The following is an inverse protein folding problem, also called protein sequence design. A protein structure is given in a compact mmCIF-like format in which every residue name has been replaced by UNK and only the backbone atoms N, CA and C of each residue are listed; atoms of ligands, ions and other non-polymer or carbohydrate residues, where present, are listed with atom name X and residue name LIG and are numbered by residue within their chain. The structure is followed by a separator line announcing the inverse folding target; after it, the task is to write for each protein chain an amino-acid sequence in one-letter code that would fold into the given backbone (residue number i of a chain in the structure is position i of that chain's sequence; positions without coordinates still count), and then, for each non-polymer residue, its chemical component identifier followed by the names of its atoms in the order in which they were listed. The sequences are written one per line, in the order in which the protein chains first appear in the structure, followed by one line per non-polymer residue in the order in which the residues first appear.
data_IF_101102189758
#
_entry.id   IF_101102189758
#
_cell.length_a   1.000
_cell.length_b   1.000
_cell.length_c   1.000
_cell.angle_alpha   90.00
_cell.angle_beta   90.00
_cell.angle_gamma   90.00
#
_symmetry.space_group_name_H-M   'P 1'
#
loop_
_entity.id
_entity.type
_entity.pdbx_description
1 polymer ?
#
# COMPACT_ATOMS: atom_id res chain seq x y z
N UNK A 1 -21.13 0.14 5.91
CA UNK A 1 -21.60 1.61 5.97
C UNK A 1 -21.72 1.53 7.57
N UNK A 2 -22.53 1.00 8.21
CA UNK A 2 -22.86 1.52 9.25
C UNK A 2 -21.02 1.76 10.26
N UNK A 3 -20.29 1.28 10.07
CA UNK A 3 -18.61 0.67 10.73
C UNK A 3 -18.55 2.14 10.80
N UNK A 4 -17.84 2.48 9.20
CA UNK A 4 -17.58 3.57 8.89
C UNK A 4 -18.51 5.17 9.42
N UNK A 5 -19.77 4.78 9.20
CA UNK A 5 -20.53 5.63 9.82
C UNK A 5 -20.50 6.16 11.53
N UNK A 6 -20.49 5.13 12.07
CA UNK A 6 -20.81 5.19 13.90
C UNK A 6 -19.04 5.66 13.91
N UNK A 7 -17.74 5.62 13.43
CA UNK A 7 -16.65 6.40 13.74
C UNK A 7 -16.02 7.16 13.34
N UNK A 8 -16.68 7.73 12.32
CA UNK A 8 -16.11 8.71 11.68
C UNK A 8 -16.84 10.19 12.30
N UNK A 9 -18.51 9.70 12.05
CA UNK A 9 -19.68 10.95 12.59
C UNK A 9 -19.71 11.44 11.85
N UNK A 10 -19.49 12.96 11.80
CA UNK A 10 -20.23 14.42 11.25
C UNK A 10 -19.00 14.62 11.13
N UNK A 11 -17.69 14.25 11.08
CA UNK A 11 -16.72 15.00 10.47
C UNK A 11 -16.04 15.05 9.20
N UNK A 12 -17.04 14.03 8.29
CA UNK A 12 -16.82 13.96 7.16
C UNK A 12 -18.32 13.62 6.63
N UNK A 13 -18.47 14.19 5.52
CA UNK A 13 -20.04 14.34 4.80
C UNK A 13 -20.12 12.60 4.57
N UNK A 14 -21.66 12.68 5.23
CA UNK A 14 -21.87 11.19 4.70
C UNK A 14 -21.82 10.31 3.24
N UNK A 15 -21.64 11.58 2.03
CA UNK A 15 -21.69 11.37 0.57
C UNK A 15 -20.22 10.58 0.55
N UNK A 16 -19.52 11.39 0.81
CA UNK A 16 -17.98 10.96 0.78
C UNK A 16 -17.82 8.99 1.43
N UNK A 17 -18.14 9.11 2.47
CA UNK A 17 -17.99 8.30 3.26
C UNK A 17 -18.78 6.73 1.93
N UNK A 18 -19.92 7.17 1.99
CA UNK A 18 -21.06 6.37 0.94
C UNK A 18 -20.07 6.01 -0.37
N UNK A 19 -19.72 7.38 -1.06
CA UNK A 19 -18.70 7.18 -2.05
C UNK A 19 -17.14 6.42 -2.16
N UNK A 20 -16.71 6.45 -1.02
CA UNK A 20 -15.55 5.36 -0.52
C UNK A 20 -15.45 3.91 -0.52
N UNK A 21 -17.03 3.49 -0.08
CA UNK A 21 -17.40 2.27 0.14
C UNK A 21 -17.86 1.96 -0.82
N UNK A 22 -18.63 2.61 -1.80
CA UNK A 22 -19.38 2.11 -3.65
C UNK A 22 -17.89 1.77 -4.26
N UNK A 23 -17.37 3.32 -4.63
CA UNK A 23 -16.21 3.08 -5.76
C UNK A 23 -15.22 1.89 -5.41
N UNK A 24 -14.57 1.49 -3.97
CA UNK A 24 -13.84 1.15 -3.51
C UNK A 24 -13.04 -0.24 -4.39
N UNK A 25 -13.97 -1.41 -4.59
CA UNK A 25 -14.10 -2.53 -5.57
C UNK A 25 -13.41 -1.68 -6.68
N UNK A 26 -14.59 -1.28 -7.29
CA UNK A 26 -14.32 -0.58 -8.88
C UNK A 26 -12.81 0.09 -8.99
N UNK A 27 -12.05 0.92 -7.73
CA UNK A 27 -10.80 1.83 -7.63
C UNK A 27 -9.62 0.38 -7.54
N UNK A 28 -10.30 -0.67 -6.80
CA UNK A 28 -8.99 -1.77 -6.39
C UNK A 28 -9.11 -2.87 -7.50
N UNK A 29 -10.09 -2.76 -8.59
CA UNK A 29 -10.37 -3.63 -9.85
C UNK A 29 -9.17 -2.72 -10.49
N UNK A 30 -9.54 -1.30 -10.79
CA UNK A 30 -8.58 -0.82 -12.19
C UNK A 30 -6.97 -0.23 -11.29
N UNK A 31 -6.73 -0.61 -10.31
CA UNK A 31 -5.18 -0.93 -9.86
C UNK A 31 -4.70 -2.43 -9.80
N UNK A 32 -5.39 -3.19 -9.78
CA UNK A 32 -5.07 -4.63 -9.64
C UNK A 32 -4.88 -4.82 -11.28
N UNK A 33 -5.43 -4.27 -12.19
CA UNK A 33 -5.36 -4.01 -13.95
C UNK A 33 -4.37 -4.14 -14.21
N UNK A 34 -4.04 -2.56 -13.79
CA UNK A 34 -3.19 -0.94 -14.27
C UNK A 34 -2.08 -1.60 -14.05
N UNK A 35 -1.73 -2.59 -13.27
CA UNK A 35 -0.24 -2.63 -12.32
C UNK A 35 0.21 -3.72 -12.43
N UNK A 36 1.77 -4.42 -11.67
CA UNK A 36 1.88 -5.32 -10.75
C UNK A 36 1.25 -5.49 -9.51
N UNK A 37 0.47 -4.96 -8.91
CA UNK A 37 0.29 -4.98 -7.62
C UNK A 37 -0.64 -6.04 -7.15
N UNK A 38 -0.19 -7.45 -6.42
CA UNK A 38 -0.62 -8.52 -6.04
C UNK A 38 -1.47 -8.25 -4.57
N UNK A 39 -2.84 -8.25 -4.38
CA UNK A 39 -3.31 -8.25 -2.93
C UNK A 39 -3.90 -9.56 -2.62
N UNK A 40 -3.56 -10.15 -1.43
CA UNK A 40 -3.73 -10.88 -0.41
C UNK A 40 -4.84 -10.71 1.00
N UNK A 41 -5.66 -11.32 0.62
CA UNK A 41 -6.57 -10.95 1.86
C UNK A 41 -5.96 -11.20 3.53
N UNK A 42 -6.28 -11.17 4.47
CA UNK A 42 -5.88 -11.17 5.81
C UNK A 42 -6.52 -11.36 7.05
N UNK A 43 -6.72 -12.43 6.48
CA UNK A 43 -7.93 -13.57 7.50
C UNK A 43 -7.92 -12.89 9.15
N UNK A 44 -8.65 -12.61 10.01
CA UNK A 44 -8.46 -12.12 11.43
C UNK A 44 -7.98 -11.17 11.66
N UNK A 45 -7.71 -9.95 10.63
CA UNK A 45 -7.17 -8.69 11.15
C UNK A 45 -8.48 -7.71 11.21
N UNK A 46 -8.68 -7.47 12.92
CA UNK A 46 -10.09 -6.80 13.26
C UNK A 46 -9.71 -5.21 12.65
N UNK A 47 -11.21 -4.37 12.62
CA UNK A 47 -11.00 -3.39 12.36
C UNK A 47 -10.69 -2.37 13.93
N UNK A 48 -10.29 -1.03 13.69
CA UNK A 48 -9.64 -0.56 14.74
C UNK A 48 -10.73 -0.40 16.14
N UNK A 49 -11.90 -0.32 15.64
CA UNK A 49 -12.65 -0.32 16.60
C UNK A 49 -13.93 -1.49 16.71
N UNK A 50 -13.68 -2.74 16.88
CA UNK A 50 -14.21 -3.98 16.61
C UNK A 50 -15.21 -3.57 17.11
N UNK A 51 -15.54 -3.00 18.62
CA UNK A 51 -16.99 -2.94 19.81
C UNK A 51 -17.58 -1.93 18.72
N UNK A 52 -17.56 -1.29 18.04
CA UNK A 52 -18.06 -0.24 17.32
C UNK A 52 -19.67 -0.87 16.50
N UNK A 53 -20.78 -0.35 16.46
CA UNK A 53 -21.27 -0.19 15.42
C UNK A 53 -21.51 -1.04 14.45
N UNK A 54 -21.09 -2.31 13.76
CA UNK A 54 -20.98 -2.67 12.54
C UNK A 54 -19.79 -3.18 12.24
N UNK A 55 -18.93 -2.81 13.58
CA UNK A 55 -17.23 -4.07 13.56
C UNK A 55 -17.34 -4.90 13.26
N UNK A 56 -16.01 -5.29 13.12
CA UNK A 56 -15.79 -6.73 13.37
C UNK A 56 -14.35 -7.48 13.69
N UNK A 57 -13.86 -8.30 14.20
CA UNK A 57 -12.90 -9.29 14.48
C UNK A 57 -11.88 -9.33 13.78
N UNK A 58 -12.37 -9.50 12.42
CA UNK A 58 -11.32 -9.58 10.77
C UNK A 58 -12.55 -10.10 9.67
N UNK A 59 -11.79 -9.91 8.72
CA UNK A 59 -12.02 -10.28 7.10
C UNK A 59 -12.55 -9.18 6.37
N UNK A 60 -12.00 -7.51 6.70
CA UNK A 60 -12.14 -6.78 5.95
C UNK A 60 -10.79 -6.30 5.37
N UNK A 61 -9.76 -6.85 5.61
CA UNK A 61 -8.16 -6.22 5.46
C UNK A 61 -7.62 -6.95 4.40
N UNK A 62 -6.67 -6.58 3.47
CA UNK A 62 -5.70 -7.11 2.42
C UNK A 62 -4.75 -5.88 2.95
N UNK A 63 -3.74 -7.07 2.20
CA UNK A 63 -2.22 -6.37 2.16
C UNK A 63 -1.30 -7.15 0.63
N UNK A 64 -0.87 -6.44 0.37
CA UNK A 64 0.29 -6.62 -0.38
C UNK A 64 0.99 -8.09 -0.76
N UNK A 65 1.09 -8.80 -1.32
CA UNK A 65 1.94 -10.03 -1.85
C UNK A 65 3.25 -9.76 -1.87
N UNK A 66 4.34 -10.40 -1.60
CA UNK A 66 5.51 -10.27 -1.74
C UNK A 66 5.96 -9.95 -3.27
N UNK A 67 6.82 -8.83 -3.50
CA UNK A 67 6.89 -8.26 -4.26
C UNK A 67 8.04 -8.38 -4.72
N UNK A 68 9.02 -8.71 -6.19
CA UNK A 68 9.68 -9.10 -6.58
C UNK A 68 10.57 -7.36 -6.93
N UNK A 69 11.00 -7.03 -6.06
CA UNK A 69 12.13 -5.84 -5.98
C UNK A 69 13.23 -5.63 -7.26
N UNK A 70 13.39 -6.55 -7.85
CA UNK A 70 14.31 -6.98 -9.26
C UNK A 70 13.41 -6.42 -10.70
N UNK A 71 12.13 -6.04 -10.22
CA UNK A 71 11.05 -5.93 -11.49
C UNK A 71 12.01 -4.27 -11.84
N UNK A 72 11.89 -2.98 -10.95
CA UNK A 72 11.78 -2.34 -10.68
C UNK A 72 13.50 -2.33 -11.69
N UNK A 73 13.88 -2.62 -11.02
CA UNK A 73 15.76 -2.60 -11.81
C UNK A 73 16.57 -1.67 -10.86
N UNK A 74 16.46 -0.55 -11.96
CA UNK A 74 17.91 0.39 -10.93
C UNK A 74 16.82 1.82 -9.76
N UNK A 75 15.81 1.41 -10.15
CA UNK A 75 14.67 2.20 -9.76
C UNK A 75 13.92 1.27 -8.22
N UNK A 76 14.89 0.22 -7.79
CA UNK A 76 14.40 -0.25 -6.39
C UNK A 76 15.25 0.85 -6.14
N UNK A 77 15.83 1.03 -6.01
CA UNK A 77 16.98 2.14 -4.82
C UNK A 77 16.33 3.80 -4.46
N UNK A 78 15.42 3.98 -5.59
CA UNK A 78 14.46 5.07 -5.27
C UNK A 78 13.52 4.91 -4.02
N UNK A 79 12.96 3.60 -3.83
CA UNK A 79 12.09 3.50 -2.78
C UNK A 79 12.50 3.31 -1.27
N UNK A 80 11.99 4.29 -0.86
CA UNK A 80 12.40 4.28 0.98
C UNK A 80 12.30 2.79 1.29
N UNK A 81 13.80 3.13 2.35
CA UNK A 81 13.73 1.48 3.18
C UNK A 81 12.35 1.45 4.27
N UNK A 82 12.69 0.14 4.45
CA UNK A 82 11.54 -0.04 5.41
C UNK A 82 11.97 0.41 6.86
N UNK A 83 10.74 0.90 7.20
CA UNK A 83 10.92 1.56 8.45
C UNK A 83 11.45 0.67 9.74
N UNK A 84 10.61 -0.65 9.53
CA UNK A 84 10.42 -1.45 10.88
C UNK A 84 11.64 -2.64 9.75
N UNK A 85 12.82 -2.86 10.50
CA UNK A 85 13.55 -3.88 9.93
C UNK A 85 13.01 -4.96 10.39
N UNK A 86 12.99 -6.34 9.22
CA UNK A 86 12.60 -7.63 10.06
C UNK A 86 14.44 -8.06 10.09
N UNK A 87 14.88 -9.03 11.47
CA UNK A 87 15.96 -9.62 11.69
C UNK A 87 15.94 -10.26 10.54
N UNK A 88 17.40 -9.94 9.87
CA UNK A 88 18.09 -10.76 8.59
C UNK A 88 17.19 -11.11 7.07
N UNK A 89 16.37 -9.57 7.46
CA UNK A 89 15.72 -9.40 6.10
C UNK A 89 14.74 -10.54 5.82
N UNK A 90 14.09 -10.89 6.69
CA UNK A 90 12.87 -11.91 6.76
C UNK A 90 12.20 -11.52 6.13
N UNK A 91 11.59 -11.92 5.07
CA UNK A 91 10.05 -11.16 4.52
C UNK A 91 8.98 -11.80 4.82
N UNK A 92 8.55 -10.94 5.97
CA UNK A 92 7.27 -11.10 6.62
C UNK A 92 6.00 -10.10 6.78
N UNK A 93 4.85 -11.30 6.24
CA UNK A 93 3.37 -10.23 5.67
C UNK A 93 3.06 -10.13 7.22
N UNK A 94 1.74 -9.48 6.97
CA UNK A 94 1.17 -9.21 8.10
C UNK A 94 0.18 -10.85 8.34
N UNK A 95 -0.47 -11.35 7.19
CA UNK A 95 -0.90 -12.59 7.50
C UNK A 95 0.40 -13.89 8.50
N UNK A 96 1.48 -13.31 8.26
CA UNK A 96 2.57 -14.50 8.88
C UNK A 96 2.55 -13.93 10.44
N UNK A 97 2.56 -12.32 10.33
CA UNK A 97 3.15 -12.01 12.25
C UNK A 97 2.31 -12.36 12.95
N UNK A 98 0.69 -12.28 12.90
CA UNK A 98 -0.06 -13.49 13.98
C UNK A 98 0.23 -15.05 14.35
N UNK A 99 0.99 -15.14 13.88
CA UNK A 99 1.20 -16.79 13.88
C UNK A 99 2.17 -17.30 14.37
N UNK A 100 3.45 -15.85 13.75
CA UNK A 100 4.50 -16.08 14.48
C UNK A 100 4.99 -15.79 16.09
N UNK A 101 4.04 -14.30 16.42
CA UNK A 101 3.86 -14.09 17.61
C UNK A 101 3.08 -15.30 18.93
N UNK A 102 2.59 -16.09 18.08
CA UNK A 102 2.28 -17.59 19.17
C UNK A 102 2.72 -18.52 18.98
N UNK A 103 4.45 -18.45 18.17
CA UNK A 103 5.34 -19.03 18.06
C UNK A 103 5.30 -20.75 18.80
N UNK A 104 5.01 -20.44 20.01
CA UNK A 104 4.88 -21.20 21.52
C UNK A 104 3.82 -21.51 21.89
N UNK A 105 2.63 -20.97 21.43
CA UNK A 105 1.27 -21.16 21.96
C UNK A 105 0.19 -22.03 21.04
N UNK A 106 0.84 -21.92 19.68
CA UNK A 106 -0.12 -22.83 18.59
C UNK A 106 0.30 -22.75 17.79
N UNK A 107 0.18 -24.52 17.48
CA UNK A 107 0.93 -25.38 16.46
C UNK A 107 1.25 -24.84 15.10
N UNK A 108 0.38 -24.13 14.76
CA UNK A 108 0.27 -23.03 13.44
C UNK A 108 1.67 -22.27 13.81
N UNK A 109 2.30 -21.61 14.75
CA UNK A 109 3.21 -20.82 14.51
C UNK A 109 4.47 -21.33 13.89
N UNK A 110 4.65 -22.40 14.76
CA UNK A 110 6.11 -23.38 13.88
C UNK A 110 5.45 -23.53 12.02
N UNK A 111 4.53 -23.85 11.97
CA UNK A 111 4.43 -24.37 10.49
C UNK A 111 4.78 -22.85 9.62
N UNK A 112 3.84 -21.94 10.35
CA UNK A 112 4.20 -20.27 9.69
C UNK A 112 5.52 -19.82 9.71
N UNK A 113 6.58 -20.00 11.10
CA UNK A 113 7.57 -20.15 10.79
C UNK A 113 8.47 -20.45 9.52
N UNK A 114 8.22 -21.99 9.52
CA UNK A 114 9.14 -22.83 8.85
C UNK A 114 8.56 -22.28 6.75
N UNK A 115 7.04 -22.06 6.89
CA UNK A 115 7.09 -21.50 5.72
C UNK A 115 7.74 -19.92 4.92
N UNK A 116 7.74 -19.20 6.41
CA UNK A 116 8.06 -17.80 6.25
C UNK A 116 9.67 -18.15 5.85
N UNK A 117 10.67 -19.18 6.35
CA UNK A 117 12.13 -19.37 6.39
C UNK A 117 12.02 -19.94 4.93
N UNK A 118 11.35 -21.16 4.46
CA UNK A 118 11.27 -21.39 3.36
C UNK A 118 11.62 -20.77 2.24
N UNK A 119 10.16 -19.47 2.41
CA UNK A 119 10.02 -18.38 1.40
C UNK A 119 11.41 -17.54 1.10
N UNK A 120 12.33 -17.14 2.23
CA UNK A 120 13.65 -16.53 2.29
C UNK A 120 14.68 -17.48 1.81
N UNK A 121 14.35 -18.06 1.81
CA UNK A 121 15.75 -19.35 0.87
C UNK A 121 15.42 -19.55 -0.71
N UNK A 122 14.38 -19.80 -0.66
CA UNK A 122 13.72 -19.71 -2.10
C UNK A 122 14.16 -18.23 -3.02
N UNK A 123 13.86 -17.34 -1.95
CA UNK A 123 14.31 -16.23 -2.55
C UNK A 123 15.51 -15.85 -2.65
N UNK A 124 16.43 -16.66 -1.79
CA UNK A 124 18.12 -16.18 -1.84
C UNK A 124 18.40 -17.68 -3.05
N UNK A 125 17.94 -18.65 -2.85
CA UNK A 125 18.43 -19.49 -4.09
C UNK A 125 17.99 -19.09 -5.71
N UNK A 126 17.08 -18.60 -5.77
CA UNK A 126 16.37 -17.60 -7.02
C UNK A 126 16.78 -16.16 -7.31
N UNK A 127 17.35 -15.82 -6.23
CA UNK A 127 18.26 -14.42 -6.49
C UNK A 127 16.72 -13.25 -6.67
N UNK A 128 15.86 -13.57 -5.88
CA UNK A 128 14.93 -12.49 -5.57
C UNK A 128 15.39 -11.67 -4.81
N UNK A 129 14.81 -10.65 -4.34
CA UNK A 129 15.01 -9.25 -3.93
C UNK A 129 12.62 -9.07 -3.18
N UNK A 130 12.80 -9.64 -1.80
CA UNK A 130 11.34 -9.66 -2.17
C UNK A 130 11.05 -8.41 -0.99
N UNK A 131 9.92 -7.67 -1.28
CA UNK A 131 9.35 -6.65 -0.61
C UNK A 131 7.96 -6.81 -0.47
N UNK A 132 7.66 -6.28 0.80
CA UNK A 132 6.76 -6.90 1.69
C UNK A 132 5.97 -5.27 1.91
N UNK A 133 4.58 -5.77 2.41
CA UNK A 133 4.01 -4.30 2.81
C UNK A 133 3.84 -2.85 2.20
N UNK A 134 4.45 -1.63 2.91
CA UNK A 134 4.30 -0.32 2.43
C UNK A 134 5.35 -0.66 0.54
N UNK A 135 6.48 -1.18 0.79
CA UNK A 135 7.58 -1.26 -0.16
C UNK A 135 6.83 -2.17 -1.24
N UNK A 136 6.31 -3.49 -0.79
CA UNK A 136 5.68 -3.96 -1.77
C UNK A 136 3.86 -3.34 -2.53
N UNK A 137 3.66 -2.41 -2.19
CA UNK A 137 2.81 -1.50 -2.44
C UNK A 137 3.21 -1.05 -3.44
N UNK A 138 4.38 0.25 -2.76
CA UNK A 138 4.46 1.41 -3.98
C UNK A 138 5.10 0.82 -4.82
N UNK A 139 6.22 -0.23 -5.16
CA UNK A 139 6.67 -1.18 -6.01
C UNK A 139 5.27 -1.43 -7.18
N UNK A 140 4.53 -2.20 -6.57
CA UNK A 140 3.50 -2.42 -7.32
C UNK A 140 2.66 -1.40 -8.54
N UNK A 141 2.22 -0.53 -7.58
CA UNK A 141 1.96 1.03 -8.58
C UNK A 141 3.10 1.33 -9.27
N UNK A 142 4.32 1.46 -8.68
CA UNK A 142 5.54 2.62 -9.73
C UNK A 142 5.61 1.22 -11.01
N UNK A 143 5.08 0.39 -11.27
CA UNK A 143 5.67 -0.61 -12.18
C UNK A 143 4.13 -0.08 -13.48
N UNK A 144 2.56 -0.02 -12.60
CA UNK A 144 1.44 0.25 -13.24
C UNK A 144 2.15 1.97 -13.84
N UNK A 145 2.75 2.77 -13.16
CA UNK A 145 2.61 4.39 -13.24
C UNK A 145 3.86 3.86 -15.00
N UNK A 146 4.76 3.40 -14.50
CA UNK A 146 5.84 3.11 -15.97
C UNK A 146 5.25 2.85 -17.47
N UNK A 147 4.23 1.34 -17.08
CA UNK A 147 3.79 1.27 -17.79
C UNK A 147 2.63 2.03 -18.55
N UNK A 148 1.85 2.86 -17.90
CA UNK A 148 1.31 4.17 -18.37
C UNK A 148 2.24 5.22 -18.84
N UNK A 149 3.15 5.37 -19.20
CA UNK A 149 4.33 6.33 -19.20
C UNK A 149 4.13 7.80 -18.34
N UNK A 150 3.73 7.48 -17.27
CA UNK A 150 3.48 8.54 -16.22
C UNK A 150 4.80 8.80 -15.32
N UNK A 151 5.46 10.16 -15.86
CA UNK A 151 6.83 10.27 -15.16
C UNK A 151 6.79 10.57 -13.90
N UNK A 152 7.40 9.85 -13.15
CA UNK A 152 7.65 10.18 -11.44
C UNK A 152 8.60 11.37 -11.14
N UNK A 153 8.40 12.69 -10.66
CA UNK A 153 9.36 13.36 -10.38
C UNK A 153 9.45 13.31 -8.84
N UNK A 154 11.07 12.79 -8.10
CA UNK A 154 11.50 12.57 -6.90
C UNK A 154 12.24 13.80 -6.51
N UNK A 155 12.35 14.11 -5.50
CA UNK A 155 12.69 15.15 -4.58
C UNK A 155 12.09 16.90 -5.22
N UNK A 156 10.65 16.59 -5.42
CA UNK A 156 10.15 17.46 -6.12
C UNK A 156 9.34 17.99 -4.56
N UNK A 157 9.66 18.61 -4.43
CA UNK A 157 8.06 19.41 -3.47
C UNK A 157 7.28 20.50 -3.95
N UNK A 158 6.34 20.13 -3.83
CA UNK A 158 5.29 20.70 -4.03
C UNK A 158 4.98 22.06 -2.88
N UNK A 159 4.96 23.13 -3.88
CA UNK A 159 5.21 24.81 -3.15
C UNK A 159 4.07 25.72 -2.99
N UNK A 160 3.16 25.04 -3.95
CA UNK A 160 1.78 26.43 -4.14
C UNK A 160 0.77 25.71 -5.04
N UNK A 161 -0.73 25.76 -5.01
CA UNK A 161 -1.37 25.64 -5.96
C UNK A 161 -1.83 26.45 -6.95
N UNK A 162 -2.12 26.53 -7.77
CA UNK A 162 -2.35 27.34 -9.35
C UNK A 162 -4.18 27.50 -9.02
N UNK A 163 -4.54 28.34 -8.66
CA UNK A 163 -6.27 28.35 -8.28
C UNK A 163 -6.63 29.45 -9.36
N UNK A 164 -7.76 29.03 -10.43
CA UNK A 164 -7.92 30.28 -10.77
C UNK A 164 -9.77 30.07 -10.51
N UNK A 165 -10.65 31.52 -10.51
CA UNK A 165 -11.99 30.98 -9.93
C UNK A 165 -12.36 29.92 -9.12
N UNK A 166 -11.63 29.76 -8.14
CA UNK A 166 -11.79 28.72 -6.96
C UNK A 166 -11.41 26.97 -7.28
N UNK A 167 -10.84 27.46 -9.01
CA UNK A 167 -11.08 25.56 -9.22
C UNK A 167 -9.02 25.35 -9.57
N UNK A 168 -9.18 24.37 -8.80
CA UNK A 168 -7.13 24.13 -8.72
C UNK A 168 -7.11 24.01 -10.36
N UNK A 169 -5.96 24.38 -10.73
CA UNK A 169 -5.93 24.42 -12.20
C UNK A 169 -4.32 23.84 -12.72
N UNK A 170 -3.42 23.78 -12.00
CA UNK A 170 -1.83 23.27 -11.68
C UNK A 170 -1.36 23.12 -10.32
N UNK A 171 -0.05 22.70 -10.42
CA UNK A 171 0.65 23.21 -9.47
C UNK A 171 2.36 23.54 -9.46
N UNK A 172 2.59 24.32 -8.69
CA UNK A 172 4.17 24.99 -8.62
C UNK A 172 4.83 23.88 -7.58
N UNK A 173 6.11 23.35 -8.15
CA UNK A 173 7.00 22.66 -7.47
C UNK A 173 8.44 23.26 -7.98
N UNK A 174 9.38 22.40 -6.70
CA UNK A 174 10.76 22.49 -7.34
C UNK A 174 11.29 21.66 -7.46
N UNK A 175 11.94 21.64 -9.06
CA UNK A 175 12.44 20.64 -9.69
C UNK A 175 13.78 20.83 -9.41
N UNK A 176 14.93 20.28 -9.10
CA UNK A 176 16.39 20.85 -9.34
C UNK A 176 16.84 22.27 -8.61
N UNK A 177 15.89 22.68 -8.16
CA UNK A 177 16.30 23.78 -7.60
C UNK A 177 15.45 25.42 -7.85
N UNK A 178 14.85 25.15 -8.54
CA UNK A 178 14.19 26.03 -9.44
C UNK A 178 12.46 25.77 -9.51
N UNK A 179 12.00 26.67 -9.64
CA UNK A 179 10.21 26.70 -9.70
C UNK A 179 9.65 26.69 -11.01
N UNK A 180 8.47 25.44 -10.63
CA UNK A 180 8.21 24.95 -12.46
C UNK A 180 6.89 24.45 -12.05
N UNK A 181 5.63 25.45 -12.63
CA UNK A 181 4.34 25.19 -12.69
C UNK A 181 4.10 23.98 -14.02
N UNK A 182 2.72 22.70 -13.01
CA UNK A 182 2.77 22.02 -13.99
C UNK A 182 0.85 22.60 -13.76
N UNK A 183 0.27 22.19 -15.25
CA UNK A 183 -0.83 22.70 -15.52
C UNK A 183 -1.85 20.87 -15.38
N UNK A 184 -2.71 20.90 -15.21
CA UNK A 184 -3.89 20.05 -15.40
C UNK A 184 -5.02 20.33 -16.28
N UNK A 185 -5.78 19.77 -17.14
CA UNK A 185 -6.69 19.34 -17.54
C UNK A 185 -8.25 19.33 -16.86
N UNK A 186 -7.91 19.01 -15.72
CA UNK A 186 -9.10 18.30 -14.58
C UNK A 186 -9.11 18.64 -13.39
N UNK A 187 -7.61 19.12 -12.94
CA UNK A 187 -7.82 19.69 -11.79
C UNK A 187 -6.59 18.80 -10.87
#
# INVERSE_FOLDING_TARGET
RTYLHSIIGDVVPKERIDTYIDRGPEMLSFVLKNSSLELQWVPNYSDYYPEAPGGRLGGRSVEPKPFNGKKLGAKLGELEPDYVKAPSNFVITQADYRWLNLLVRNPRGPLRAMRVGMRFLAAKVTGKDLLVRGRALMAGLYTGLEAAGVPILLNTPLTDLEVENGVVTGVTATVDGESQTFTARHG
#
